data_IF_977634214263
#
_entry.id   IF_977634214263
#
_cell.length_a   1.000
_cell.length_b   1.000
_cell.length_c   1.000
_cell.angle_alpha   90.00
_cell.angle_beta   90.00
_cell.angle_gamma   90.00
#
_symmetry.space_group_name_H-M   'P 1'
#
loop_
_entity.id
_entity.type
_entity.pdbx_description
1 polymer ?
#
# COMPACT_ATOMS: atom_id res chain seq x y z
N UNK A 1 -1.43 20.35 -4.19
CA UNK A 1 -0.07 20.49 -2.69
C UNK A 1 -0.35 19.79 -1.72
N UNK A 2 -0.11 19.22 -1.58
CA UNK A 2 -0.35 18.58 -0.31
C UNK A 2 0.79 18.93 1.07
N UNK A 3 0.87 20.44 1.29
CA UNK A 3 1.45 21.38 2.17
C UNK A 3 0.15 21.05 3.75
N UNK A 4 1.39 20.72 5.01
CA UNK A 4 -0.25 20.91 5.91
C UNK A 4 -0.73 19.72 5.93
N UNK A 5 -0.47 18.34 5.15
CA UNK A 5 -0.64 16.85 5.16
C UNK A 5 0.08 16.19 5.92
N UNK A 6 -0.52 14.75 6.87
CA UNK A 6 0.45 14.22 7.11
C UNK A 6 0.16 13.05 6.47
N UNK A 7 1.48 12.22 6.03
CA UNK A 7 0.71 10.43 5.38
C UNK A 7 1.55 9.94 6.12
N UNK A 8 1.23 8.60 6.52
CA UNK A 8 1.36 7.21 6.69
C UNK A 8 1.97 5.91 5.75
N UNK A 9 3.08 6.00 5.28
CA UNK A 9 3.31 4.43 4.12
C UNK A 9 3.95 3.66 4.91
N UNK A 10 3.21 2.39 4.62
CA UNK A 10 4.09 0.92 4.87
C UNK A 10 4.41 0.47 3.39
N UNK A 11 5.70 -0.47 4.28
CA UNK A 11 6.47 -1.04 3.28
C UNK A 11 7.68 0.02 2.78
N UNK A 12 7.46 0.96 2.92
CA UNK A 12 8.56 2.04 2.18
C UNK A 12 10.23 2.21 2.31
N UNK A 13 10.43 0.69 2.85
CA UNK A 13 12.04 0.80 2.80
C UNK A 13 12.34 1.04 1.11
N UNK A 14 11.51 0.66 0.26
CA UNK A 14 12.32 0.35 -0.82
C UNK A 14 11.44 0.25 -1.91
N UNK A 15 11.04 0.09 -3.50
CA UNK A 15 10.50 0.10 -4.30
C UNK A 15 9.33 0.83 -4.62
N UNK A 16 7.94 0.60 -4.32
CA UNK A 16 6.71 1.61 -4.37
C UNK A 16 6.56 2.19 -3.32
N UNK A 17 6.55 1.74 -2.36
CA UNK A 17 6.10 2.42 -1.14
C UNK A 17 7.52 3.90 -1.09
N UNK A 18 8.66 3.28 -1.33
CA UNK A 18 9.58 4.70 -1.39
C UNK A 18 9.08 5.61 -2.41
N UNK A 19 9.39 5.27 -3.49
CA UNK A 19 8.62 6.28 -4.31
C UNK A 19 7.37 7.05 -4.47
N UNK A 20 6.10 6.32 -3.37
CA UNK A 20 5.28 6.99 -2.90
C UNK A 20 5.78 7.90 -1.95
N UNK A 21 6.46 7.48 -0.55
CA UNK A 21 7.14 8.45 0.26
C UNK A 21 7.67 10.11 -0.37
N UNK A 22 8.70 9.58 -1.51
CA UNK A 22 9.43 10.61 -2.60
C UNK A 22 8.40 11.32 -2.74
N UNK A 23 7.29 10.91 -3.67
CA UNK A 23 6.27 11.86 -4.26
C UNK A 23 5.92 13.24 -3.16
N UNK A 24 5.16 11.92 -1.98
CA UNK A 24 4.36 12.34 -1.01
C UNK A 24 5.30 14.11 -0.08
N UNK A 25 6.26 13.58 -0.35
CA UNK A 25 7.35 14.91 0.72
C UNK A 25 7.75 16.03 -0.42
N UNK A 26 7.73 15.38 -1.92
CA UNK A 26 7.80 16.57 -2.66
C UNK A 26 6.86 17.28 -2.90
N UNK A 27 5.35 16.64 -2.92
CA UNK A 27 4.57 17.26 -2.82
C UNK A 27 3.91 18.22 -1.20
N UNK A 28 4.88 18.56 -0.20
CA UNK A 28 4.61 19.24 0.75
C UNK A 28 4.30 18.42 2.12
N UNK A 29 3.89 16.70 1.97
CA UNK A 29 3.31 16.42 2.87
C UNK A 29 4.77 15.90 4.16
N UNK A 30 4.26 15.99 5.24
CA UNK A 30 4.72 15.49 6.26
C UNK A 30 4.41 14.08 6.15
N UNK A 31 6.04 13.05 6.67
CA UNK A 31 5.70 11.45 6.08
C UNK A 31 6.16 11.01 7.42
N UNK A 32 5.36 9.60 7.41
CA UNK A 32 6.14 8.68 8.27
C UNK A 32 6.25 7.46 7.74
N UNK A 33 6.74 6.99 8.36
CA UNK A 33 7.27 5.44 7.03
C UNK A 33 7.25 4.43 7.69
N UNK A 34 7.17 3.19 7.25
CA UNK A 34 7.30 1.83 8.75
C UNK A 34 7.45 0.87 7.62
N UNK A 35 8.48 -0.28 8.11
CA UNK A 35 8.79 -1.43 7.26
C UNK A 35 10.00 -1.98 8.28
N UNK A 36 10.31 -3.04 7.78
CA UNK A 36 10.93 -4.35 8.82
C UNK A 36 12.20 -3.82 9.19
N UNK A 37 13.14 -3.62 7.70
CA UNK A 37 14.70 -2.95 7.64
C UNK A 37 15.04 -1.56 8.19
N UNK A 38 15.50 -1.13 9.39
CA UNK A 38 15.79 -0.25 10.24
C UNK A 38 16.71 0.66 9.12
N UNK A 39 17.21 0.41 8.10
CA UNK A 39 18.87 0.94 7.24
C UNK A 39 17.89 1.42 6.09
N UNK A 40 16.98 0.06 5.39
CA UNK A 40 16.38 1.03 4.77
C UNK A 40 15.15 2.10 5.11
N UNK A 41 14.75 1.86 5.50
CA UNK A 41 13.87 2.74 6.22
C UNK A 41 14.60 4.36 6.12
N UNK A 42 15.90 4.01 6.90
CA UNK A 42 16.91 5.66 7.31
C UNK A 42 16.88 5.97 6.07
N UNK A 43 17.45 4.82 4.98
CA UNK A 43 18.68 5.44 3.48
C UNK A 43 16.76 5.96 2.92
N UNK A 44 15.98 5.46 2.62
CA UNK A 44 14.52 6.20 2.21
C UNK A 44 14.43 7.46 2.97
N UNK A 45 14.11 7.58 4.20
CA UNK A 45 14.48 8.85 4.83
C UNK A 45 15.30 10.11 4.43
N UNK A 46 16.73 9.43 4.53
CA UNK A 46 17.82 10.47 4.34
C UNK A 46 17.32 11.10 2.61
N UNK A 47 17.36 10.24 1.85
CA UNK A 47 17.19 10.36 0.51
C UNK A 47 15.75 11.28 0.67
N UNK A 48 14.62 11.23 0.73
CA UNK A 48 13.58 12.18 0.71
C UNK A 48 13.71 13.38 1.27
N UNK A 49 14.72 13.66 2.35
CA UNK A 49 14.85 15.01 2.68
C UNK A 49 13.96 14.78 4.25
N UNK A 50 14.20 13.85 4.92
CA UNK A 50 13.32 13.67 6.53
C UNK A 50 12.40 12.95 6.44
N UNK A 51 12.17 11.87 7.65
CA UNK A 51 10.88 10.99 7.37
C UNK A 51 10.89 10.30 8.79
N UNK A 52 9.38 10.37 9.77
CA UNK A 52 9.61 9.60 10.40
C UNK A 52 9.66 8.22 10.50
N UNK A 53 10.95 7.78 10.54
CA UNK A 53 10.77 6.27 10.41
C UNK A 53 10.43 5.13 11.56
N UNK A 54 9.11 4.36 11.64
CA UNK A 54 8.59 3.59 12.18
C UNK A 54 9.19 1.97 12.12
N UNK A 55 10.41 1.42 12.41
CA UNK A 55 10.68 0.49 11.86
C UNK A 55 10.06 -1.13 12.96
N UNK A 56 9.70 -2.12 12.75
CA UNK A 56 8.74 -3.19 13.06
C UNK A 56 7.89 -4.06 11.98
N UNK A 57 7.70 -5.34 12.18
CA UNK A 57 7.06 -6.61 11.18
C UNK A 57 5.47 -5.88 11.40
N UNK A 58 4.81 -5.94 10.33
CA UNK A 58 3.36 -5.98 10.54
C UNK A 58 2.81 -7.35 10.31
N UNK A 59 3.18 -8.05 11.06
CA UNK A 59 2.67 -9.49 11.59
C UNK A 59 2.39 -9.33 13.08
N UNK A 60 3.06 -8.30 14.19
CA UNK A 60 2.75 -7.93 14.94
C UNK A 60 1.80 -7.12 14.93
N UNK A 61 0.48 -7.01 15.67
CA UNK A 61 -0.77 -6.61 15.63
C UNK A 61 -0.41 -5.53 16.64
N UNK A 62 0.48 -5.27 17.56
CA UNK A 62 0.99 -4.31 18.95
C UNK A 62 1.61 -3.36 18.32
N UNK A 63 2.31 -3.90 17.06
CA UNK A 63 3.39 -2.68 16.37
C UNK A 63 2.53 -2.09 15.26
N UNK A 64 1.56 -2.91 14.51
CA UNK A 64 0.38 -2.03 13.47
C UNK A 64 -0.43 -1.44 14.48
N UNK A 65 -1.17 -1.37 15.24
CA UNK A 65 -1.85 -0.47 16.21
C UNK A 65 -1.01 0.47 16.77
N UNK A 66 0.26 0.93 16.94
CA UNK A 66 1.03 2.17 17.32
C UNK A 66 1.28 2.59 15.82
N UNK A 67 1.05 2.76 15.05
CA UNK A 67 1.90 3.19 13.96
C UNK A 67 1.35 4.54 13.49
N UNK A 68 -0.03 4.35 14.09
CA UNK A 68 -0.35 5.76 13.70
C UNK A 68 -0.65 5.99 14.55
N UNK A 69 -0.67 6.11 15.95
CA UNK A 69 -0.93 7.03 17.33
C UNK A 69 0.54 7.58 17.14
N UNK A 70 1.64 6.68 17.10
CA UNK A 70 2.99 7.54 16.72
C UNK A 70 3.43 8.34 15.81
N UNK A 71 2.46 8.41 14.60
CA UNK A 71 2.40 9.16 13.35
C UNK A 71 1.57 10.42 14.27
N UNK A 72 0.59 10.17 14.56
CA UNK A 72 -0.26 11.49 14.97
C UNK A 72 0.67 11.61 16.93
N UNK A 73 1.34 11.68 17.62
CA UNK A 73 2.35 12.12 18.29
C UNK A 73 3.01 13.00 17.81
N UNK A 74 3.75 12.58 16.72
CA UNK A 74 4.77 13.21 16.40
C UNK A 74 4.55 13.97 15.16
N UNK A 75 3.24 14.44 14.66
CA UNK A 75 3.12 15.14 13.64
C UNK A 75 1.41 15.89 13.77
N UNK A 76 0.85 15.55 14.57
CA UNK A 76 -0.61 16.24 15.26
C UNK A 76 -1.55 15.90 14.62
N UNK A 77 -1.61 14.71 13.59
CA UNK A 77 -2.91 14.83 12.93
C UNK A 77 -2.33 13.50 11.56
N UNK A 78 -3.14 12.56 11.13
CA UNK A 78 -2.71 11.77 9.80
C UNK A 78 -4.00 12.12 9.02
N UNK A 79 -3.70 12.42 8.18
CA UNK A 79 -4.64 12.38 6.63
C UNK A 79 -4.29 11.78 5.53
N UNK A 80 -3.60 10.66 5.50
CA UNK A 80 -3.42 9.97 4.27
C UNK A 80 -2.48 8.65 4.88
N UNK A 81 -3.46 7.63 5.01
CA UNK A 81 -2.75 6.37 5.17
C UNK A 81 -2.21 5.29 3.76
N UNK A 82 -1.36 4.74 3.09
CA UNK A 82 -0.99 4.07 2.16
C UNK A 82 -0.80 2.83 2.87
N UNK A 83 -1.60 1.43 2.66
CA UNK A 83 -1.16 0.40 2.66
C UNK A 83 -0.72 -0.24 1.33
N UNK A 84 0.85 0.15 1.52
CA UNK A 84 1.39 -0.28 0.36
C UNK A 84 2.46 -1.97 0.90
N UNK A 85 2.67 -2.04 1.86
CA UNK A 85 3.70 -2.95 2.40
C UNK A 85 2.77 -4.48 2.01
N UNK A 86 3.52 -5.28 1.64
CA UNK A 86 3.00 -6.67 1.48
C UNK A 86 3.45 -7.49 0.99
N UNK A 87 3.30 -9.01 0.81
CA UNK A 87 4.03 -10.39 0.40
C UNK A 87 3.54 -10.68 -1.21
N UNK A 88 4.46 -11.80 -1.61
CA UNK A 88 4.30 -12.40 -2.78
C UNK A 88 4.27 -13.84 -2.39
N UNK A 89 4.03 -14.62 -3.35
CA UNK A 89 4.18 -16.22 -3.63
C UNK A 89 3.80 -16.42 -4.13
N UNK A 90 4.55 -17.33 -5.28
CA UNK A 90 4.28 -18.02 -6.68
C UNK A 90 5.02 -19.83 -6.13
N UNK A 91 3.74 -20.24 -5.96
CA UNK A 91 4.26 -21.69 -5.87
C UNK A 91 3.03 -22.86 -6.32
N UNK A 92 3.27 -24.03 -6.22
CA UNK A 92 2.01 -24.97 -7.14
C UNK A 92 0.69 -24.97 -5.20
N UNK A 93 -0.22 -25.18 -5.79
CA UNK A 93 -1.33 -25.30 -4.26
C UNK A 93 -0.55 -26.52 -2.87
N UNK A 94 -0.83 -27.74 -3.64
CA UNK A 94 -0.10 -28.63 -3.41
C UNK A 94 1.18 -28.61 -2.56
N UNK A 95 1.90 -27.70 -2.81
CA UNK A 95 2.97 -27.33 -2.21
C UNK A 95 3.38 -26.44 -1.51
N UNK A 96 2.19 -25.37 -1.18
CA UNK A 96 2.10 -24.00 -0.46
C UNK A 96 1.32 -24.37 1.03
N UNK A 97 2.13 -24.28 1.83
CA UNK A 97 1.99 -24.52 3.48
C UNK A 97 0.94 -24.09 3.90
N UNK A 98 0.34 -23.97 4.81
CA UNK A 98 -0.59 -23.34 5.78
C UNK A 98 -0.02 -21.90 6.41
N UNK A 99 1.36 -22.30 6.88
CA UNK A 99 1.82 -21.62 7.55
C UNK A 99 2.73 -20.18 6.68
N UNK A 100 2.37 -20.63 4.72
CA UNK A 100 3.02 -19.18 4.46
C UNK A 100 1.63 -19.13 3.93
N UNK A 101 -0.10 -19.76 3.56
CA UNK A 101 -0.93 -18.88 3.13
C UNK A 101 -1.04 -17.89 4.39
N UNK A 102 -1.21 -18.53 5.99
CA UNK A 102 -1.44 -17.30 6.88
C UNK A 102 -0.50 -16.27 6.99
N UNK A 103 1.00 -16.48 6.72
CA UNK A 103 1.19 -15.23 6.56
C UNK A 103 1.80 -14.48 5.54
N UNK A 104 0.51 -14.50 4.40
CA UNK A 104 0.15 -13.92 2.91
C UNK A 104 -0.90 -13.31 3.75
N UNK A 105 -1.55 -14.09 4.17
CA UNK A 105 -2.70 -13.25 4.69
C UNK A 105 -2.70 -12.44 5.81
N UNK A 106 -1.69 -12.60 6.39
CA UNK A 106 -1.92 -11.51 7.26
C UNK A 106 -0.85 -10.37 7.24
N UNK A 107 0.09 -10.42 6.41
CA UNK A 107 0.67 -9.43 6.07
C UNK A 107 -0.15 -8.61 4.87
N UNK A 108 -1.56 -8.91 4.08
CA UNK A 108 -1.32 -8.47 2.70
C UNK A 108 -2.85 -7.90 3.02
N UNK A 109 -3.85 -8.41 4.24
CA UNK A 109 -5.29 -8.35 4.28
C UNK A 109 -5.29 -8.12 6.28
N UNK A 110 -4.84 -8.87 6.70
CA UNK A 110 -4.83 -8.39 8.29
C UNK A 110 -4.32 -7.40 8.73
N UNK A 111 -3.05 -6.71 8.78
CA UNK A 111 -2.39 -5.62 8.92
C UNK A 111 -2.68 -4.57 8.28
N UNK A 112 -3.45 -4.31 7.06
CA UNK A 112 -4.01 -3.36 6.31
C UNK A 112 -5.25 -3.15 7.38
N UNK A 113 -6.20 -4.15 7.14
CA UNK A 113 -7.60 -3.92 8.66
C UNK A 113 -7.00 -3.59 10.05
N UNK A 114 -6.15 -3.91 10.75
CA UNK A 114 -5.70 -3.42 11.53
C UNK A 114 -5.14 -1.92 11.97
N UNK A 115 -4.26 -1.49 11.13
CA UNK A 115 -3.66 -0.34 10.74
C UNK A 115 -4.88 0.85 10.30
N UNK A 116 -6.07 0.29 9.61
CA UNK A 116 -6.99 1.17 8.99
C UNK A 116 -7.80 1.31 10.28
N UNK A 117 -7.63 -0.08 11.09
CA UNK A 117 -9.20 0.43 12.37
C UNK A 117 -8.43 1.47 13.20
N UNK A 118 -6.95 1.46 13.76
CA UNK A 118 -6.29 2.17 14.66
C UNK A 118 -6.24 3.60 14.20
N UNK A 119 -6.06 3.29 12.86
CA UNK A 119 -6.09 5.02 12.15
C UNK A 119 -7.26 5.26 12.22
N UNK A 120 -8.50 4.95 11.95
CA UNK A 120 -9.95 5.28 11.57
C UNK A 120 -10.00 6.62 12.51
N UNK A 121 -9.94 6.82 13.93
CA UNK A 121 -10.47 8.20 14.36
C UNK A 121 -9.44 9.38 14.46
N UNK A 122 -8.51 9.02 13.36
CA UNK A 122 -7.48 9.82 13.12
C UNK A 122 -7.89 10.66 11.79
N UNK A 123 -8.01 9.67 10.91
CA UNK A 123 -8.42 9.76 9.44
C UNK A 123 -10.30 10.57 9.17
N UNK A 124 -10.88 10.31 10.02
CA UNK A 124 -12.46 10.79 10.52
C UNK A 124 -12.14 12.10 10.83
N UNK A 125 -11.60 13.10 11.66
CA UNK A 125 -11.15 13.95 11.75
C UNK A 125 -10.52 15.08 10.92
N UNK A 126 -9.67 13.79 9.94
CA UNK A 126 -8.65 15.05 8.73
C UNK A 126 -9.98 15.05 7.76
N UNK A 127 -11.09 13.92 7.81
CA UNK A 127 -11.43 13.73 6.21
C UNK A 127 -10.65 13.06 5.36
N UNK A 128 -9.75 12.48 6.10
CA UNK A 128 -8.24 11.73 4.81
C UNK A 128 -8.80 10.64 3.80
N UNK A 129 -7.68 10.33 3.17
CA UNK A 129 -7.78 8.96 2.26
C UNK A 129 -7.31 8.64 2.74
N UNK A 130 -6.87 6.77 2.57
CA UNK A 130 -7.19 5.63 2.68
C UNK A 130 -6.42 5.05 0.90
N UNK A 131 -5.51 4.85 0.53
CA UNK A 131 -5.05 4.12 -0.56
C UNK A 131 -4.20 2.71 -0.06
N UNK A 132 -4.88 1.52 -0.63
CA UNK A 132 -4.68 0.51 -0.31
C UNK A 132 -4.11 -0.12 -1.73
N UNK A 133 -2.65 -0.66 -1.87
CA UNK A 133 -1.99 -1.23 -3.23
C UNK A 133 -2.27 -2.74 -2.96
N UNK A 134 -3.93 -2.70 -3.66
CA UNK A 134 -3.97 -3.92 -4.42
C UNK A 134 -2.82 -4.97 -5.28
N UNK A 135 -3.38 -5.65 -6.13
CA UNK A 135 -2.84 -6.10 -7.23
C UNK A 135 -3.85 -6.56 -8.09
N UNK A 136 -3.63 -6.62 -9.82
CA UNK A 136 -4.76 -7.30 -10.81
C UNK A 136 -5.36 -8.12 -10.52
N UNK A 137 -4.22 -9.07 -9.84
CA UNK A 137 -4.34 -10.79 -8.96
C UNK A 137 -6.04 -10.19 -8.04
N UNK A 138 -6.34 -9.52 -7.57
CA UNK A 138 -7.35 -9.09 -6.65
C UNK A 138 -8.68 -9.26 -7.42
N UNK A 139 -8.24 -9.20 -8.90
CA UNK A 139 -9.79 -9.33 -9.58
C UNK A 139 -9.57 -10.88 -11.19
N UNK A 140 -8.70 -11.76 -10.13
CA UNK A 140 -8.73 -12.60 -11.27
C UNK A 140 -7.46 -13.56 -10.37
N UNK A 141 -7.86 -14.99 -10.70
CA UNK A 141 -6.72 -16.20 -10.20
C UNK A 141 -5.60 -16.19 -11.63
N UNK A 142 -4.57 -16.21 -11.04
CA UNK A 142 -3.44 -17.20 -11.83
C UNK A 142 -2.69 -18.35 -11.32
N UNK A 143 -2.12 -19.03 -11.92
CA UNK A 143 -1.34 -20.46 -11.64
C UNK A 143 -0.46 -19.73 -10.73
N UNK A 144 -0.06 -20.54 -9.90
CA UNK A 144 0.76 -20.43 -8.97
C UNK A 144 0.28 -19.76 -7.85
N UNK A 145 -0.86 -18.33 -7.92
CA UNK A 145 -1.05 -18.09 -7.08
C UNK A 145 -2.07 -17.55 -5.95
N UNK A 146 -2.40 -18.61 -5.77
CA UNK A 146 -3.66 -18.74 -5.46
C UNK A 146 -3.54 -18.43 -3.55
N UNK A 147 -2.60 -17.99 -2.77
CA UNK A 147 -2.51 -17.38 -1.78
C UNK A 147 -2.38 -16.02 -1.68
N UNK A 148 -2.06 -15.51 -2.73
CA UNK A 148 -1.27 -14.01 -3.10
C UNK A 148 -2.45 -13.90 -3.97
N UNK A 149 -3.45 -14.39 -4.48
CA UNK A 149 -4.55 -14.09 -4.70
C UNK A 149 -5.73 -13.44 -4.19
N UNK A 150 -6.26 -14.70 -3.17
CA UNK A 150 -7.09 -14.90 -1.79
C UNK A 150 -6.60 -13.63 -0.78
N UNK A 151 -5.14 -13.42 -0.90
CA UNK A 151 -5.01 -12.07 0.40
C UNK A 151 -5.58 -10.60 -0.62
N UNK A 152 -5.02 -10.82 -2.03
CA UNK A 152 -5.14 -9.39 -2.70
C UNK A 152 -6.80 -8.89 -3.06
N UNK A 153 -7.70 -10.49 -3.31
CA UNK A 153 -9.31 -9.84 -3.26
C UNK A 153 -9.66 -9.51 -1.55
N UNK A 154 -9.16 -10.40 -1.18
CA UNK A 154 -9.67 -9.93 0.49
C UNK A 154 -9.54 -8.26 0.99
N UNK A 155 -8.18 -7.86 0.29
CA UNK A 155 -7.75 -6.68 0.34
C UNK A 155 -8.93 -5.31 -0.50
N UNK A 156 -9.48 -6.31 -1.66
CA UNK A 156 -10.06 -5.46 -2.48
C UNK A 156 -11.65 -5.39 -1.54
N UNK A 157 -11.64 -6.35 -1.57
CA UNK A 157 -12.96 -6.82 -0.78
C UNK A 157 -13.41 -5.62 0.69
N UNK A 158 -12.34 -5.65 1.60
CA UNK A 158 -12.05 -4.32 2.24
C UNK A 158 -11.95 -3.33 2.24
N UNK A 159 -11.65 -3.23 1.31
CA UNK A 159 -11.72 -1.53 1.18
C UNK A 159 -12.95 -0.88 0.06
N UNK A 160 -13.27 -2.24 -0.51
CA UNK A 160 -14.96 -2.21 -1.45
C UNK A 160 -16.08 -1.46 0.06
N UNK A 161 -16.08 -2.60 1.47
CA UNK A 161 -17.15 -2.07 2.19
C UNK A 161 -16.59 -1.03 3.30
N UNK A 162 -15.00 -0.65 3.11
CA UNK A 162 -15.36 0.64 3.99
C UNK A 162 -14.96 2.01 3.13
N UNK A 163 -15.17 2.07 1.70
CA UNK A 163 -15.46 3.21 0.58
C UNK A 163 -17.44 3.42 0.94
N UNK A 164 -18.34 2.02 1.04
CA UNK A 164 -19.44 2.37 1.39
C UNK A 164 -19.99 3.01 3.10
N UNK A 165 -18.99 2.42 3.65
CA UNK A 165 -19.17 2.94 5.48
C UNK A 165 -18.54 4.05 5.38
N UNK A 166 -17.66 4.94 4.79
CA UNK A 166 -16.82 5.69 5.26
C UNK A 166 -17.37 7.35 4.34
N UNK A 167 -18.01 7.30 3.75
CA UNK A 167 -17.70 8.19 2.31
C UNK A 167 -18.86 9.19 3.09
N UNK A 168 -19.43 8.96 3.60
CA UNK A 168 -20.46 10.13 4.27
C UNK A 168 -19.74 10.98 5.51
N UNK A 169 -18.85 10.29 6.01
CA UNK A 169 -18.26 11.21 7.04
C UNK A 169 -16.54 11.61 6.42
N UNK A 170 -16.50 11.70 4.97
CA UNK A 170 -16.02 12.85 4.58
C UNK A 170 -14.30 11.75 4.35
N UNK A 171 -14.38 10.35 4.73
CA UNK A 171 -13.04 9.75 4.25
C UNK A 171 -13.31 8.80 3.37
N UNK A 172 -12.45 9.08 2.10
CA UNK A 172 -12.18 7.95 0.94
C UNK A 172 -11.37 6.97 0.98
N UNK A 173 -11.58 5.94 0.50
CA UNK A 173 -10.87 4.52 0.47
C UNK A 173 -10.49 4.45 -1.33
N UNK A 174 -9.43 4.30 -1.70
CA UNK A 174 -8.83 4.27 -3.05
C UNK A 174 -8.22 3.04 -3.00
N UNK A 175 -8.00 2.54 -4.38
CA UNK A 175 -7.42 1.01 -4.72
C UNK A 175 -6.59 1.32 -5.32
N UNK A 176 -5.49 1.08 -5.36
CA UNK A 176 -4.79 1.09 -6.90
C UNK A 176 -4.23 -0.05 -7.13
N UNK A 177 -4.52 -1.35 -8.17
CA UNK A 177 -4.42 -2.30 -8.46
C UNK A 177 -3.12 -2.40 -9.92
N UNK A 178 -2.01 -2.56 -9.14
CA UNK A 178 -1.09 -2.65 -10.46
C UNK A 178 -1.04 -4.14 -10.32
N UNK A 179 -0.44 -4.43 -11.96
CA UNK A 179 0.31 -5.72 -13.15
C UNK A 179 1.49 -5.93 -12.65
N UNK A 180 2.36 -6.87 -13.08
CA UNK A 180 3.55 -6.70 -12.43
C UNK A 180 4.57 -5.89 -12.59
N UNK A 181 5.02 -5.09 -11.46
CA UNK A 181 6.00 -4.23 -10.93
C UNK A 181 6.82 -4.51 -10.80
N UNK A 182 8.28 -3.92 -11.09
CA UNK A 182 9.39 -3.90 -11.31
C UNK A 182 9.84 -3.55 -9.50
N UNK A 183 10.11 -4.93 -9.32
CA UNK A 183 10.46 -4.54 -7.48
C UNK A 183 11.21 -5.93 -6.84
N UNK A 184 11.75 -5.62 -5.70
CA UNK A 184 12.42 -6.66 -5.44
C UNK A 184 11.49 -7.88 -5.29
N UNK A 185 10.37 -7.65 -4.61
CA UNK A 185 9.51 -8.52 -4.52
C UNK A 185 8.76 -9.50 -5.30
N UNK A 186 8.86 -8.86 -6.79
CA UNK A 186 8.01 -9.25 -7.99
C UNK A 186 9.47 -10.29 -8.26
N UNK A 187 10.56 -9.36 -8.55
CA UNK A 187 11.96 -10.28 -8.78
C UNK A 187 12.04 -11.60 -7.98
N UNK A 188 11.96 -11.35 -6.85
CA UNK A 188 12.10 -12.83 -6.06
C UNK A 188 10.89 -13.78 -5.84
N UNK A 189 9.80 -13.30 -5.98
CA UNK A 189 8.44 -14.29 -5.86
C UNK A 189 8.23 -14.93 -7.69
N UNK A 190 8.86 -13.75 -8.56
CA UNK A 190 8.28 -14.42 -10.58
C UNK A 190 10.13 -13.71 -11.11
N UNK A 191 10.95 -14.57 -10.31
CA UNK A 191 12.60 -14.50 -11.19
C UNK A 191 12.31 -15.18 -13.06
N UNK A 192 10.96 -15.91 -13.61
CA UNK A 192 11.27 -16.19 -15.05
C UNK A 192 10.27 -14.52 -15.53
N UNK A 193 9.89 -13.96 -14.57
CA UNK A 193 9.63 -12.34 -15.44
C UNK A 193 11.02 -11.25 -16.15
N UNK A 194 11.07 -11.07 -17.54
CA UNK A 194 11.86 -10.39 -17.80
C UNK A 194 11.44 -8.84 -17.08
N UNK A 195 12.39 -8.16 -16.40
CA UNK A 195 12.35 -6.56 -15.94
C UNK A 195 11.53 -6.03 -17.39
N UNK A 196 11.94 -6.12 -18.60
CA UNK A 196 11.66 -5.06 -19.49
C UNK A 196 9.82 -5.18 -19.26
N UNK A 197 9.45 -4.41 -19.89
CA UNK A 197 7.96 -3.91 -19.92
C UNK A 197 7.05 -4.48 -18.63
N UNK A 198 7.83 -3.94 -17.75
CA UNK A 198 7.24 -4.21 -16.08
C UNK A 198 6.87 -3.05 -15.74
N UNK A 199 6.24 -2.52 -14.83
CA UNK A 199 5.43 -1.06 -14.59
C UNK A 199 6.23 -0.15 -13.69
N UNK A 200 7.02 0.11 -13.50
CA UNK A 200 8.28 0.92 -12.93
C UNK A 200 7.29 1.12 -11.22
N UNK A 201 7.83 1.05 -9.98
CA UNK A 201 7.82 1.90 -8.76
C UNK A 201 7.07 3.26 -8.80
N UNK A 202 7.80 4.37 -9.73
CA UNK A 202 7.34 5.60 -10.27
C UNK A 202 5.93 5.76 -10.62
N UNK A 203 5.53 4.81 -11.69
CA UNK A 203 4.50 5.11 -12.49
C UNK A 203 3.43 4.83 -11.39
N UNK A 204 3.30 3.45 -10.90
CA UNK A 204 2.45 3.55 -9.17
C UNK A 204 2.48 4.35 -8.10
N UNK A 205 3.59 5.20 -7.86
CA UNK A 205 3.45 6.30 -7.31
C UNK A 205 2.58 7.55 -7.85
N UNK A 206 2.73 7.83 -9.59
CA UNK A 206 2.32 8.94 -10.25
C UNK A 206 0.51 8.74 -9.44
N UNK A 207 0.31 7.13 -9.77
CA UNK A 207 -1.08 6.77 -9.53
C UNK A 207 -1.58 6.98 -8.75
N UNK A 208 -1.01 7.18 -7.42
CA UNK A 208 -1.30 7.66 -6.04
C UNK A 208 -1.55 8.89 -6.43
N UNK A 209 -0.66 9.74 -7.13
CA UNK A 209 -0.28 11.25 -6.45
C UNK A 209 -1.61 11.71 -7.42
N UNK A 210 -1.83 10.94 -8.43
CA UNK A 210 -3.24 11.55 -9.39
C UNK A 210 -4.25 11.64 -8.58
N UNK A 211 -4.67 10.39 -7.68
CA UNK A 211 -5.87 10.26 -6.63
C UNK A 211 -5.93 10.94 -5.86
N UNK A 212 -5.03 11.37 -5.08
CA UNK A 212 -4.42 12.49 -4.17
C UNK A 212 -4.99 14.28 -4.90
N UNK A 213 -4.66 14.24 -5.91
CA UNK A 213 -5.00 15.22 -6.41
C UNK A 213 -6.41 15.63 -7.30
N UNK A 214 -7.39 15.11 -6.94
CA UNK A 214 -8.97 14.63 -6.94
C UNK A 214 -9.40 15.66 -5.55
N UNK A 215 -9.34 16.56 -5.48
CA UNK A 215 -9.73 17.41 -4.01
C UNK A 215 -11.25 18.00 -3.93
N UNK A 216 -11.88 17.98 -5.20
CA UNK A 216 -13.36 18.49 -5.61
C UNK A 216 -14.18 17.05 -5.71
N UNK A 217 -15.40 17.15 -6.51
CA UNK A 217 -16.56 16.42 -6.47
C UNK A 217 -16.07 14.76 -7.43
N UNK A 218 -14.97 14.86 -8.28
CA UNK A 218 -14.87 13.29 -8.52
C UNK A 218 -13.86 12.97 -8.00
N UNK A 219 -14.71 11.51 -7.43
CA UNK A 219 -13.41 10.37 -6.45
C UNK A 219 -13.61 9.05 -7.78
N UNK A 220 -12.71 8.69 -7.57
CA UNK A 220 -11.90 7.47 -8.34
C UNK A 220 -11.99 6.60 -7.36
N UNK A 221 -12.19 5.34 -7.12
CA UNK A 221 -12.41 3.97 -6.38
C UNK A 221 -11.16 3.44 -6.34
N UNK A 222 -11.21 2.81 -7.47
CA UNK A 222 -10.03 1.68 -8.49
C UNK A 222 -8.91 2.78 -9.27
N UNK A 223 -8.04 2.41 -9.18
CA UNK A 223 -6.94 2.27 -10.75
C UNK A 223 -6.08 0.88 -11.26
N UNK A 224 -6.96 0.36 -12.04
CA UNK A 224 -6.15 -1.12 -12.60
C UNK A 224 -5.09 -0.57 -13.59
N UNK A 225 -3.56 -0.55 -13.42
CA UNK A 225 -2.25 -0.58 -14.15
C UNK A 225 -2.32 -1.53 -14.54
N UNK A 226 -1.93 -1.61 -16.56
CA UNK A 226 -1.84 -2.69 -17.20
C UNK A 226 -0.30 -2.60 -17.06
N UNK A 227 0.37 -3.99 -17.87
CA UNK A 227 1.26 -3.35 -18.69
C UNK A 227 1.08 -3.23 -19.86
N UNK A 228 1.91 -2.50 -20.94
CA UNK A 228 2.03 -1.79 -22.11
C UNK A 228 1.67 -3.22 -23.08
N UNK A 229 2.53 -4.07 -23.07
CA UNK A 229 2.58 -5.71 -23.47
C UNK A 229 1.46 -6.36 -23.36
N UNK A 230 0.58 -6.30 -22.21
CA UNK A 230 -0.46 -7.00 -22.32
C UNK A 230 -2.05 -6.76 -23.06
N UNK A 231 -2.91 -7.86 -23.20
CA UNK A 231 -3.72 -7.54 -23.77
C UNK A 231 -4.39 -6.71 -22.86
N UNK A 232 -5.82 -5.44 -23.34
CA UNK A 232 -6.70 -4.95 -22.43
C UNK A 232 -7.56 -5.87 -22.07
N UNK A 233 -7.77 -5.22 -20.33
CA UNK A 233 -9.11 -5.93 -19.83
C UNK A 233 -8.71 -7.37 -19.46
N UNK A 234 -7.27 -7.92 -19.58
CA UNK A 234 -7.33 -9.20 -19.24
C UNK A 234 -7.14 -9.41 -17.94
#
# INVERSE_FOLDING_TARGET
MLTGKTALVTGAGGGIGREIAARLKAAGATVAICGRSVEKLEATARAIGGALTLPGDLLDDAYVQSCADRTVEAFGGLDILINNAGGALSKPFGETTIAEFDRIMATNACAPFVLIHSALPHLRRARGRIINIASVVAHKGYPLQSAYAASKHALLGLSKSLANELYQEGVRVHVISPGGAHTDMVRAARPDLSPDGLISAGEVADAVMFLLSLDKNAVIDEICLHRQGKAPFA
#
